data_IF_773976323079
#
_entry.id   IF_773976323079
#
_cell.length_a   1.000
_cell.length_b   1.000
_cell.length_c   1.000
_cell.angle_alpha   90.00
_cell.angle_beta   90.00
_cell.angle_gamma   90.00
#
_symmetry.space_group_name_H-M   'P 1'
#
loop_
_entity.id
_entity.type
_entity.pdbx_description
1 polymer ?
#
# COMPACT_ATOMS: atom_id res chain seq x y z
N UNK A 1 -11.86 -11.73 8.91
CA UNK A 1 -11.85 -12.32 6.91
C UNK A 1 -10.36 -11.72 6.41
N UNK A 2 -9.63 -12.56 6.37
CA UNK A 2 -8.14 -11.81 6.28
C UNK A 2 -8.01 -12.44 4.04
N UNK A 3 -9.11 -11.48 3.31
CA UNK A 3 -8.60 -10.80 1.89
C UNK A 3 -8.77 -9.73 1.57
N UNK A 4 -8.25 -9.08 1.55
CA UNK A 4 -7.77 -7.53 0.80
C UNK A 4 -6.93 -7.70 -0.32
N UNK A 5 -7.48 -7.41 -1.64
CA UNK A 5 -6.71 -6.86 -2.58
C UNK A 5 -6.07 -5.50 -2.43
N UNK A 6 -4.13 -5.82 -3.04
CA UNK A 6 -3.68 -4.55 -2.57
C UNK A 6 -2.76 -4.59 -3.25
N UNK A 7 -2.73 -3.84 -4.38
CA UNK A 7 -1.90 -3.57 -5.77
C UNK A 7 -2.26 -3.20 -6.80
N UNK A 8 -2.10 -2.80 -7.90
CA UNK A 8 -2.46 -2.48 -9.10
C UNK A 8 -2.44 -3.45 -10.05
N UNK A 9 -2.40 -2.63 -11.40
CA UNK A 9 -2.25 -3.28 -12.45
C UNK A 9 -1.06 -3.92 -12.98
N UNK A 10 -0.28 -3.00 -11.97
CA UNK A 10 1.55 -3.45 -12.44
C UNK A 10 1.95 -4.34 -11.73
N UNK A 11 3.22 -4.23 -11.42
CA UNK A 11 4.27 -5.86 -10.74
C UNK A 11 3.89 -4.92 -9.16
N UNK A 12 3.52 -5.86 -8.00
CA UNK A 12 4.08 -5.15 -6.77
C UNK A 12 4.94 -6.36 -5.94
N UNK A 13 5.96 -5.54 -5.32
CA UNK A 13 7.20 -6.85 -4.12
C UNK A 13 6.70 -6.37 -3.22
N UNK A 14 5.86 -7.47 -2.13
CA UNK A 14 5.94 -7.27 -1.26
C UNK A 14 7.51 -7.36 -0.16
N UNK A 15 8.01 -7.05 1.06
CA UNK A 15 9.24 -7.02 1.58
C UNK A 15 8.81 -7.04 2.95
N UNK A 16 7.86 -6.40 3.60
CA UNK A 16 7.79 -6.27 4.96
C UNK A 16 5.76 -6.45 5.86
N UNK A 17 6.52 -7.02 6.62
CA UNK A 17 4.71 -7.24 6.99
C UNK A 17 5.14 -7.00 9.16
N UNK A 18 4.35 -5.73 9.53
CA UNK A 18 4.03 -5.81 11.08
C UNK A 18 2.92 -5.17 11.47
N UNK A 19 2.40 -5.61 12.64
CA UNK A 19 1.01 -5.79 13.43
C UNK A 19 1.59 -4.30 14.14
N UNK A 20 0.58 -2.82 14.46
CA UNK A 20 0.66 -2.31 15.68
C UNK A 20 0.17 -2.90 16.82
N UNK A 21 -0.18 -1.77 17.83
CA UNK A 21 -1.00 -2.48 19.23
C UNK A 21 -2.43 -2.98 18.72
N UNK A 22 -3.20 -1.86 18.07
CA UNK A 22 -4.72 -2.46 17.71
C UNK A 22 -4.46 -3.20 16.63
N UNK A 23 -3.64 -4.10 16.25
CA UNK A 23 -4.07 -5.07 15.29
C UNK A 23 -3.95 -4.68 13.89
N UNK A 24 -3.77 -3.24 13.72
CA UNK A 24 -3.69 -3.36 12.31
C UNK A 24 -2.56 -3.29 12.01
N UNK A 25 -2.00 -3.63 10.52
CA UNK A 25 -1.03 -4.24 9.86
C UNK A 25 -0.66 -3.39 8.79
N UNK A 26 0.79 -3.17 8.57
CA UNK A 26 1.60 -2.65 7.54
C UNK A 26 2.10 -3.36 6.98
N UNK A 27 2.03 -2.96 5.41
CA UNK A 27 3.10 -3.61 4.77
C UNK A 27 3.64 -2.85 3.76
N UNK A 28 4.85 -2.95 3.72
CA UNK A 28 5.93 -2.49 2.58
C UNK A 28 6.16 -3.19 2.06
N UNK A 29 6.30 -2.22 0.60
CA UNK A 29 7.16 -2.96 -0.49
C UNK A 29 7.57 -1.85 -2.19
N UNK A 30 7.18 -2.26 -3.00
CA UNK A 30 7.39 -1.86 -4.01
C UNK A 30 6.27 -2.08 -5.02
N UNK A 31 5.96 -0.90 -5.70
CA UNK A 31 4.89 -1.03 -7.20
C UNK A 31 5.89 -0.47 -8.13
N UNK A 32 5.53 -1.18 -9.33
CA UNK A 32 6.01 -0.27 -10.50
C UNK A 32 4.44 -0.96 -11.48
N UNK A 33 3.84 0.49 -11.37
CA UNK A 33 2.74 0.39 -12.56
C UNK A 33 2.94 1.57 -13.62
N UNK A 34 2.38 1.52 -14.68
CA UNK A 34 2.32 2.30 -16.05
C UNK A 34 0.96 3.59 -15.68
N UNK A 35 0.55 2.82 -14.97
CA UNK A 35 -1.40 3.22 -15.14
C UNK A 35 -1.58 4.08 -13.91
N UNK A 36 -0.45 4.15 -13.35
CA UNK A 36 -1.06 4.99 -11.75
C UNK A 36 -1.58 4.11 -11.02
N UNK A 37 -2.24 2.81 -11.20
CA UNK A 37 -3.52 2.47 -10.61
C UNK A 37 -3.56 1.74 -9.00
N UNK A 38 -1.78 1.80 -8.53
CA UNK A 38 -1.64 1.12 -7.11
C UNK A 38 -2.42 2.38 -5.93
N UNK A 39 -2.88 1.62 -5.05
CA UNK A 39 -3.91 2.53 -4.04
C UNK A 39 -3.33 3.42 -3.08
N UNK A 40 -3.67 4.69 -3.34
CA UNK A 40 -3.14 5.62 -2.20
C UNK A 40 -4.26 5.83 -1.52
N UNK A 41 -4.35 6.98 -0.43
CA UNK A 41 -5.48 7.28 0.33
C UNK A 41 -5.20 8.68 0.24
N UNK A 42 -6.54 9.21 0.00
CA UNK A 42 -6.04 11.13 0.23
C UNK A 42 -5.65 11.81 1.82
N UNK A 43 -4.92 12.52 1.44
CA UNK A 43 -3.93 13.12 2.39
C UNK A 43 -2.87 12.52 2.88
N UNK A 44 -2.22 11.81 2.23
CA UNK A 44 -1.42 10.74 2.05
C UNK A 44 0.19 11.63 1.86
N UNK A 45 0.86 11.20 2.18
CA UNK A 45 2.62 12.06 1.62
C UNK A 45 2.59 11.75 0.62
N UNK A 46 2.72 10.99 -0.45
CA UNK A 46 2.52 11.43 -1.99
C UNK A 46 0.91 10.14 -2.57
N UNK A 47 0.08 10.87 -3.01
CA UNK A 47 -0.93 10.42 -4.23
C UNK A 47 -0.38 9.72 -4.88
N UNK A 48 0.54 10.23 -5.86
CA UNK A 48 0.47 9.78 -6.93
C UNK A 48 1.55 8.63 -7.29
N UNK A 49 1.65 7.90 -8.02
CA UNK A 49 3.25 7.10 -7.99
C UNK A 49 3.87 8.13 -9.22
N UNK A 50 4.68 8.10 -9.06
CA UNK A 50 5.94 9.10 -9.83
C UNK A 50 6.85 8.81 -11.25
N UNK A 51 6.39 7.29 -11.54
CA UNK A 51 6.92 6.87 -12.64
C UNK A 51 8.20 5.78 -11.82
N UNK A 52 8.02 4.39 -13.32
CA UNK A 52 9.38 4.06 -12.52
C UNK A 52 8.84 2.79 -11.42
N UNK A 53 9.71 3.16 -10.46
CA UNK A 53 9.63 1.83 -8.93
C UNK A 53 9.18 2.99 -7.69
N UNK A 54 8.31 2.92 -7.15
CA UNK A 54 8.03 3.41 -6.35
C UNK A 54 8.28 2.28 -4.91
N UNK A 55 8.18 2.81 -3.59
CA UNK A 55 8.35 1.99 -2.07
C UNK A 55 6.68 2.46 -1.91
N UNK A 56 6.10 1.83 -1.65
CA UNK A 56 4.73 1.86 -1.16
C UNK A 56 4.76 1.28 0.58
N UNK A 57 3.94 2.12 1.20
CA UNK A 57 3.52 1.91 2.69
C UNK A 57 2.53 2.16 3.05
N UNK A 58 1.86 0.84 2.99
CA UNK A 58 0.17 0.64 3.49
C UNK A 58 -0.22 -0.18 4.76
N UNK A 59 -1.04 0.46 5.29
CA UNK A 59 -1.60 0.57 6.53
C UNK A 59 -2.89 -0.07 6.29
N UNK A 60 -3.62 -1.71 6.67
CA UNK A 60 -4.60 -2.15 6.94
C UNK A 60 -5.63 -1.99 8.20
N UNK A 61 -6.22 -2.16 8.48
CA UNK A 61 -7.55 -2.07 9.64
C UNK A 61 -7.52 -3.93 9.94
N UNK A 62 -7.37 -3.57 11.05
CA UNK A 62 -6.81 -5.28 12.07
C UNK A 62 -8.08 -6.39 11.66
N UNK A 63 -8.96 -6.27 11.24
CA UNK A 63 -9.55 -7.03 10.73
C UNK A 63 -9.40 -7.43 8.87
N UNK A 64 -8.92 -6.81 8.70
CA UNK A 64 -8.58 -7.28 7.37
C UNK A 64 -9.43 -6.32 6.49
N UNK A 65 -10.34 -5.92 5.98
CA UNK A 65 -11.30 -5.43 5.32
C UNK A 65 -11.04 -3.84 4.93
N UNK A 66 -10.19 -3.06 4.99
CA UNK A 66 -9.91 -1.73 4.93
C UNK A 66 -8.82 -1.50 4.58
N UNK A 67 -8.53 0.16 3.44
CA UNK A 67 -7.12 0.47 3.56
C UNK A 67 -6.61 1.55 4.42
N UNK A 68 -6.68 1.52 5.75
CA UNK A 68 -6.72 2.72 6.01
C UNK A 68 -5.79 4.10 5.51
N UNK A 69 -4.61 3.97 5.50
CA UNK A 69 -3.51 4.39 4.59
C UNK A 69 -2.77 3.85 3.83
N UNK A 70 -2.35 4.54 2.68
CA UNK A 70 -1.11 4.55 1.61
C UNK A 70 -0.72 5.47 1.10
N UNK A 71 0.53 5.24 1.22
CA UNK A 71 1.45 6.19 0.60
C UNK A 71 2.41 5.58 -0.28
N UNK A 72 2.94 6.33 -1.57
CA UNK A 72 4.13 6.29 -2.02
C UNK A 72 5.39 6.94 -1.23
N UNK A 73 6.58 6.65 -1.98
CA UNK A 73 7.65 7.35 -1.08
C UNK A 73 9.35 6.84 -2.62
N UNK A 74 9.14 7.96 -3.26
CA UNK A 74 9.74 8.18 -4.27
C UNK A 74 9.76 9.30 -5.27
#
# INVERSE_FOLDING_TARGET
RYSTFLGGSGSEYGYGIAADANGNTYVTGTTQDATTDFPSTTGAFSTTHNGGTDIFVSKLSADGSSLLYSTFLG
#
